data_IF_564063229985
#
_entry.id   IF_564063229985
#
_cell.length_a   1.000
_cell.length_b   1.000
_cell.length_c   1.000
_cell.angle_alpha   90.00
_cell.angle_beta   90.00
_cell.angle_gamma   90.00
#
_symmetry.space_group_name_H-M   'P 1'
#
loop_
_entity.id
_entity.type
_entity.pdbx_description
1 polymer ?
#
# COMPACT_ATOMS: atom_id res chain seq x y z
N UNK A 1 -5.77 15.45 -16.50
CA UNK A 1 -4.64 16.35 -16.90
C UNK A 1 -3.70 15.98 -15.26
N UNK A 2 -2.65 15.58 -14.91
CA UNK A 2 -2.00 15.69 -13.70
C UNK A 2 -1.11 16.95 -13.71
N UNK A 3 -1.19 17.64 -12.77
CA UNK A 3 -0.01 18.75 -12.92
C UNK A 3 1.25 18.19 -12.59
N UNK A 4 2.25 18.61 -13.55
CA UNK A 4 3.89 17.45 -13.43
C UNK A 4 4.38 18.98 -12.49
N UNK A 5 4.68 18.15 -11.37
CA UNK A 5 5.54 18.83 -10.43
C UNK A 5 7.27 18.98 -11.21
N UNK A 6 8.23 20.02 -11.10
CA UNK A 6 9.35 19.86 -11.61
C UNK A 6 10.34 18.67 -10.91
N UNK A 7 10.54 17.91 -12.21
CA UNK A 7 11.49 16.77 -12.01
C UNK A 7 12.95 17.35 -11.88
N UNK A 8 13.58 16.94 -10.26
CA UNK A 8 15.10 17.43 -9.99
C UNK A 8 15.62 15.86 -10.14
N UNK A 9 16.99 15.60 -10.41
CA UNK A 9 17.66 14.85 -10.29
C UNK A 9 18.24 13.86 -8.61
N UNK A 10 17.28 13.21 -8.69
CA UNK A 10 17.56 12.71 -7.06
C UNK A 10 17.85 10.77 -7.60
N UNK A 11 19.31 10.88 -8.15
CA UNK A 11 19.60 9.36 -7.90
C UNK A 11 19.70 8.74 -6.55
N UNK A 12 18.40 7.90 -6.46
CA UNK A 12 18.28 7.48 -5.31
C UNK A 12 19.60 6.02 -4.75
N UNK A 13 20.34 6.21 -3.44
CA UNK A 13 21.61 5.92 -3.19
C UNK A 13 21.35 4.34 -2.53
N UNK A 14 19.64 4.09 -2.12
CA UNK A 14 19.41 2.51 -2.23
C UNK A 14 17.36 2.41 -2.05
N UNK A 15 17.19 2.09 -2.67
CA UNK A 15 15.85 2.18 -3.35
C UNK A 15 15.61 0.42 -2.52
N UNK A 16 15.05 0.50 -0.67
CA UNK A 16 14.83 -0.55 -1.03
C UNK A 16 13.00 -0.72 -0.72
N UNK A 17 12.62 -1.39 -1.59
CA UNK A 17 11.37 -1.40 -1.81
C UNK A 17 11.25 -2.51 -1.12
N UNK A 18 10.28 -1.97 0.20
CA UNK A 18 9.46 -2.44 1.20
C UNK A 18 8.47 -2.77 0.53
N UNK A 19 7.45 -3.56 -0.52
CA UNK A 19 6.11 -3.66 -0.40
C UNK A 19 5.46 -4.43 0.08
N UNK A 20 4.32 -4.34 0.75
CA UNK A 20 3.77 -5.17 1.81
C UNK A 20 2.22 -5.13 0.69
N UNK A 21 1.56 -6.31 0.74
CA UNK A 21 0.11 -6.52 -0.05
C UNK A 21 -0.82 -6.85 1.19
N UNK A 22 -1.75 -5.86 1.62
CA UNK A 22 -2.48 -6.43 2.62
C UNK A 22 -4.22 -6.83 1.79
N UNK A 23 -4.47 -7.77 1.93
CA UNK A 23 -5.83 -8.33 1.80
C UNK A 23 -6.47 -8.45 2.83
N UNK A 24 -7.79 -7.22 3.04
CA UNK A 24 -8.70 -7.50 3.98
C UNK A 24 -9.81 -7.82 3.62
N UNK A 25 -10.51 -9.20 4.39
CA UNK A 25 -11.89 -9.45 4.03
C UNK A 25 -13.00 -8.78 5.02
N UNK A 26 -13.92 -8.12 4.86
CA UNK A 26 -15.00 -8.12 5.85
C UNK A 26 -16.00 -8.71 5.97
N UNK A 27 -16.06 -9.37 7.40
CA UNK A 27 -17.46 -9.83 7.66
C UNK A 27 -18.19 -9.25 8.94
N UNK A 28 -19.73 -9.37 9.17
CA UNK A 28 -20.33 -8.69 10.49
C UNK A 28 -20.17 -9.28 11.46
N UNK A 29 -19.76 -10.95 10.95
CA UNK A 29 -19.62 -11.97 12.47
C UNK A 29 -18.57 -13.21 11.52
N UNK A 30 -17.19 -12.57 12.47
CA UNK A 30 -16.02 -13.71 12.54
C UNK A 30 -16.15 -14.06 14.40
N UNK A 31 -16.12 -15.69 14.81
CA UNK A 31 -16.05 -16.19 15.73
C UNK A 31 -14.57 -15.80 16.23
N UNK A 32 -14.32 -15.44 17.50
CA UNK A 32 -12.27 -15.12 17.88
C UNK A 32 -11.57 -16.36 17.72
N UNK A 33 -11.07 -16.42 16.48
CA UNK A 33 -9.85 -17.36 16.20
C UNK A 33 -8.76 -16.42 15.91
N UNK A 34 -7.80 -16.26 16.30
CA UNK A 34 -6.84 -16.13 15.83
C UNK A 34 -5.79 -17.37 15.18
N UNK A 35 -5.73 -17.33 13.53
CA UNK A 35 -5.21 -18.17 12.82
C UNK A 35 -4.36 -17.72 12.91
N UNK A 36 -3.09 -17.88 13.42
CA UNK A 36 -1.79 -17.14 12.82
C UNK A 36 -1.23 -18.57 12.01
N UNK A 37 -1.67 -19.12 11.14
CA UNK A 37 -0.93 -19.83 10.55
C UNK A 37 0.36 -19.15 9.46
N UNK A 38 1.45 -19.69 10.40
CA UNK A 38 2.48 -19.01 9.88
C UNK A 38 3.18 -20.07 8.97
N UNK A 39 2.92 -19.62 7.57
CA UNK A 39 3.64 -20.45 6.16
C UNK A 39 4.87 -19.51 6.66
N UNK A 40 6.43 -19.62 6.59
CA UNK A 40 6.99 -18.59 6.92
C UNK A 40 7.02 -16.99 6.53
N UNK A 41 6.56 -16.68 4.98
CA UNK A 41 6.50 -15.72 4.54
C UNK A 41 5.19 -15.02 4.40
N UNK A 42 3.92 -15.61 4.96
CA UNK A 42 2.68 -14.53 5.19
C UNK A 42 2.07 -14.82 6.57
N UNK A 43 1.50 -13.52 6.86
CA UNK A 43 1.17 -13.05 8.41
C UNK A 43 -0.40 -13.26 8.01
N UNK A 44 -1.13 -14.00 8.69
CA UNK A 44 -2.63 -13.93 8.64
C UNK A 44 -2.67 -13.44 9.96
N UNK A 45 -3.84 -12.29 10.15
CA UNK A 45 -4.99 -12.14 11.61
C UNK A 45 -5.87 -11.85 11.43
N UNK A 46 -6.82 -12.73 12.15
CA UNK A 46 -8.23 -13.00 12.24
C UNK A 46 -8.48 -11.96 13.35
N UNK A 47 -9.58 -11.29 13.16
CA UNK A 47 -10.48 -10.66 14.45
C UNK A 47 -11.68 -11.07 14.31
N UNK A 48 -12.66 -10.75 14.78
CA UNK A 48 -14.08 -10.43 14.89
C UNK A 48 -14.82 -10.04 13.54
N UNK A 49 -14.73 -9.08 12.88
CA UNK A 49 -14.95 -8.77 11.91
C UNK A 49 -14.12 -8.59 10.40
N UNK A 50 -13.05 -8.84 10.68
CA UNK A 50 -11.84 -8.78 9.52
C UNK A 50 -11.32 -10.12 9.35
N UNK A 51 -10.61 -10.50 8.30
CA UNK A 51 -9.20 -11.81 8.09
C UNK A 51 -8.51 -10.52 7.19
N UNK A 52 -7.14 -10.17 7.60
CA UNK A 52 -6.06 -9.31 6.99
C UNK A 52 -4.61 -10.12 6.96
N UNK A 53 -4.34 -10.66 5.33
CA UNK A 53 -3.17 -11.31 4.99
C UNK A 53 -2.50 -10.16 4.45
N UNK A 54 -0.87 -10.25 5.08
CA UNK A 54 -0.34 -9.53 4.76
C UNK A 54 1.24 -10.33 4.45
N UNK A 55 1.78 -10.61 3.41
CA UNK A 55 2.79 -10.42 2.38
C UNK A 55 3.80 -9.28 2.07
N UNK A 56 5.30 -9.84 2.13
CA UNK A 56 5.86 -8.70 1.60
C UNK A 56 6.31 -9.10 -0.15
N UNK A 57 5.90 -7.83 -0.88
CA UNK A 57 5.97 -8.25 -2.38
C UNK A 57 7.89 -8.76 -2.55
N UNK A 58 8.05 -9.86 -2.93
CA UNK A 58 8.85 -10.82 -3.52
C UNK A 58 9.21 -10.19 -4.79
N UNK A 59 10.61 -10.72 -5.31
CA UNK A 59 11.46 -9.54 -6.49
C UNK A 59 10.49 -10.31 -7.61
N UNK A 60 9.76 -11.20 -7.96
CA UNK A 60 9.09 -11.98 -8.29
C UNK A 60 7.64 -11.94 -8.37
N UNK A 61 6.82 -11.41 -8.88
CA UNK A 61 5.45 -11.81 -8.87
C UNK A 61 4.55 -12.65 -8.63
N UNK A 62 5.21 -14.00 -9.09
CA UNK A 62 4.91 -15.76 -8.95
C UNK A 62 5.20 -16.23 -7.73
N UNK A 63 5.93 -15.78 -6.85
CA UNK A 63 6.62 -15.72 -5.50
C UNK A 63 5.45 -15.03 -4.44
N UNK A 64 4.56 -14.46 -5.18
CA UNK A 64 3.02 -13.50 -3.98
C UNK A 64 2.53 -14.94 -3.77
N UNK A 65 2.53 -15.69 -2.81
CA UNK A 65 1.53 -16.77 -1.99
C UNK A 65 0.16 -16.19 -1.79
N UNK A 66 0.35 -14.45 -1.28
CA UNK A 66 -0.72 -14.35 -0.46
C UNK A 66 -2.18 -14.49 -1.54
N UNK A 67 -2.22 -14.14 -2.48
CA UNK A 67 -2.68 -14.79 -3.72
C UNK A 67 -3.60 -15.83 -3.46
N UNK A 68 -2.77 -16.66 -3.18
CA UNK A 68 -3.12 -18.29 -3.31
C UNK A 68 -4.26 -18.27 -2.18
N UNK A 69 -3.43 -17.87 -0.78
CA UNK A 69 -4.08 -18.18 0.62
C UNK A 69 -5.36 -17.77 0.36
N UNK A 70 -5.44 -15.78 0.13
CA UNK A 70 -7.16 -15.58 -0.28
C UNK A 70 -8.10 -16.25 -0.78
N UNK A 71 -7.92 -16.69 -1.95
CA UNK A 71 -8.78 -17.73 -2.75
C UNK A 71 -8.85 -19.18 -2.12
N UNK A 72 -7.87 -19.61 -1.45
CA UNK A 72 -8.16 -20.59 -0.23
C UNK A 72 -9.42 -20.24 0.83
N UNK A 73 -9.06 -19.18 1.26
CA UNK A 73 -10.09 -18.63 2.43
C UNK A 73 -11.46 -18.00 1.57
N UNK A 74 -11.38 -17.88 0.38
CA UNK A 74 -12.66 -17.29 -0.44
C UNK A 74 -13.50 -18.44 -0.76
N UNK A 75 -12.67 -19.51 -0.88
CA UNK A 75 -13.47 -20.97 -1.24
C UNK A 75 -13.76 -22.04 -0.19
N UNK A 76 -13.14 -21.66 0.91
CA UNK A 76 -13.42 -22.80 2.12
C UNK A 76 -14.12 -21.86 2.74
N UNK A 77 -14.39 -20.54 3.15
CA UNK A 77 -15.47 -19.97 3.87
C UNK A 77 -16.55 -19.09 2.91
N UNK A 78 -16.78 -20.26 1.94
CA UNK A 78 -17.98 -19.42 1.09
C UNK A 78 -19.43 -18.92 1.84
N UNK A 79 -19.75 -19.43 3.13
CA UNK A 79 -20.92 -19.44 4.07
C UNK A 79 -20.71 -17.72 4.41
N UNK A 80 -19.74 -17.26 4.35
CA UNK A 80 -19.55 -15.88 4.42
C UNK A 80 -19.73 -15.05 3.72
N UNK A 81 -20.77 -14.11 4.09
CA UNK A 81 -20.45 -12.89 2.04
C UNK A 81 -19.45 -11.93 3.13
N UNK A 82 -18.64 -11.56 1.85
CA UNK A 82 -17.63 -10.21 2.04
C UNK A 82 -17.53 -9.34 1.39
N UNK A 83 -18.54 -8.49 1.97
CA UNK A 83 -18.90 -7.11 1.14
C UNK A 83 -18.15 -6.39 1.36
N UNK A 84 -16.49 -6.55 1.79
CA UNK A 84 -15.70 -5.57 1.39
C UNK A 84 -14.27 -6.12 1.15
N UNK A 85 -13.29 -6.21 -0.01
CA UNK A 85 -12.12 -6.03 0.03
C UNK A 85 -11.35 -5.07 -0.19
N UNK A 86 -9.73 -4.99 0.63
CA UNK A 86 -9.09 -3.63 0.24
C UNK A 86 -7.91 -4.52 0.36
N UNK A 87 -7.29 -4.40 -1.03
CA UNK A 87 -6.33 -4.10 -1.20
C UNK A 87 -5.23 -3.58 -0.73
N UNK A 88 -3.84 -3.59 -0.21
CA UNK A 88 -2.94 -2.22 0.36
C UNK A 88 -1.74 -2.40 -0.40
N UNK A 89 -1.28 -1.61 -0.90
CA UNK A 89 0.63 -1.19 -0.95
C UNK A 89 0.99 -0.38 -0.32
N UNK A 90 2.42 -0.96 0.02
CA UNK A 90 3.55 0.34 0.74
C UNK A 90 4.70 0.16 -0.24
N UNK A 91 5.19 1.36 -0.26
CA UNK A 91 6.57 1.69 -1.14
C UNK A 91 7.28 2.69 0.01
N UNK A 92 8.50 2.10 0.49
CA UNK A 92 9.38 2.89 0.75
C UNK A 92 10.59 3.72 0.67
N UNK A 93 10.71 4.54 0.16
CA UNK A 93 12.23 4.76 -0.66
C UNK A 93 13.08 5.94 0.22
N UNK A 94 14.41 5.32 0.18
CA UNK A 94 14.77 6.05 1.11
C UNK A 94 15.28 7.84 0.20
N UNK A 95 15.93 8.29 0.69
CA UNK A 95 16.43 9.77 -0.35
C UNK A 95 17.75 10.14 0.52
N UNK A 96 18.52 10.19 -0.23
CA UNK A 96 20.00 10.85 0.24
C UNK A 96 19.99 12.03 1.22
N UNK A 97 21.58 12.25 1.66
CA UNK A 97 21.11 13.15 2.83
C UNK A 97 20.71 13.63 4.33
N UNK A 98 20.30 14.26 5.16
CA UNK A 98 20.16 14.17 6.28
C UNK A 98 18.16 14.42 6.88
N UNK A 99 17.98 14.05 7.91
CA UNK A 99 17.01 13.38 8.41
C UNK A 99 15.73 14.24 7.95
N UNK A 100 16.08 15.96 7.39
CA UNK A 100 15.58 17.29 7.41
C UNK A 100 15.03 17.45 5.74
N UNK A 101 15.66 16.56 4.73
CA UNK A 101 15.38 16.18 3.09
C UNK A 101 14.11 15.77 2.95
N UNK A 102 13.48 14.75 4.22
CA UNK A 102 12.17 14.35 3.76
C UNK A 102 11.11 15.69 3.58
N UNK A 103 11.45 16.40 4.90
CA UNK A 103 10.46 17.57 5.46
C UNK A 103 10.94 18.70 4.06
N UNK A 104 12.20 18.52 3.94
CA UNK A 104 12.31 19.94 2.57
C UNK A 104 11.61 19.35 0.95
N UNK A 105 11.52 18.10 1.11
CA UNK A 105 11.05 17.77 -0.17
C UNK A 105 9.77 18.22 -0.66
N UNK A 106 8.34 17.97 1.14
CA UNK A 106 7.12 18.18 1.28
C UNK A 106 7.24 19.51 0.78
N UNK A 107 7.83 20.26 1.67
CA UNK A 107 7.72 21.79 1.84
C UNK A 107 8.30 22.65 0.31
N UNK A 108 9.02 22.12 -0.16
CA UNK A 108 9.61 22.85 -1.87
C UNK A 108 8.95 22.87 -2.85
N UNK A 109 8.98 21.06 -3.01
CA UNK A 109 9.12 20.38 -4.40
C UNK A 109 7.44 20.11 -4.45
N UNK A 110 6.71 19.88 -3.46
CA UNK A 110 5.66 19.07 -3.83
C UNK A 110 4.31 20.16 -3.90
N UNK A 111 4.63 21.21 -2.60
CA UNK A 111 4.23 22.50 -2.17
C UNK A 111 4.26 23.75 -3.08
N UNK A 112 4.23 23.85 -4.15
CA UNK A 112 4.35 25.29 -4.57
C UNK A 112 3.44 26.29 -4.88
N UNK A 113 3.00 26.96 -4.43
CA UNK A 113 2.39 28.36 -4.12
C UNK A 113 0.39 27.79 -4.30
N UNK A 114 0.14 27.11 -4.55
CA UNK A 114 -1.50 26.84 -4.76
C UNK A 114 -2.14 25.89 -4.09
N UNK A 115 -1.49 24.74 -3.44
CA UNK A 115 -2.69 24.38 -2.36
C UNK A 115 -2.22 24.40 -0.69
N UNK A 116 -3.41 25.20 -0.82
CA UNK A 116 -3.75 24.84 0.91
C UNK A 116 -4.08 23.55 1.67
N UNK A 117 -3.42 23.16 1.52
CA UNK A 117 -3.43 21.51 2.62
C UNK A 117 -2.70 21.87 4.34
N UNK A 118 -3.65 21.53 5.09
CA UNK A 118 -3.42 21.18 6.09
C UNK A 118 -2.37 19.88 6.62
N UNK A 119 -1.16 20.72 6.43
CA UNK A 119 -0.14 19.41 6.59
C UNK A 119 0.11 19.75 7.98
N UNK A 120 -0.71 18.53 8.46
CA UNK A 120 -0.24 18.05 10.02
C UNK A 120 0.35 17.07 10.27
N UNK A 121 1.42 17.19 9.95
CA UNK A 121 2.80 16.30 10.37
C UNK A 121 3.84 15.72 9.31
N UNK A 122 3.84 16.65 8.40
CA UNK A 122 4.46 16.02 6.79
C UNK A 122 3.71 14.80 6.46
N UNK A 123 2.46 14.78 6.48
CA UNK A 123 1.46 14.02 5.15
C UNK A 123 1.27 14.34 4.41
N UNK A 124 0.79 14.11 3.50
CA UNK A 124 -0.28 13.76 2.13
C UNK A 124 -0.84 13.06 2.22
N UNK A 125 -2.75 12.96 2.23
CA UNK A 125 -3.29 12.17 1.60
C UNK A 125 -3.81 12.37 0.43
N UNK A 126 -4.68 11.95 -0.50
CA UNK A 126 -5.02 11.87 -1.94
C UNK A 126 -6.02 10.81 -1.84
N UNK A 127 -7.47 10.84 -2.74
CA UNK A 127 -8.13 10.14 -3.20
C UNK A 127 -8.26 10.49 -4.52
N UNK A 128 -8.00 9.26 -5.01
CA UNK A 128 -8.59 8.99 -6.77
C UNK A 128 -9.66 8.03 -7.16
N UNK A 129 -10.35 8.31 -7.74
CA UNK A 129 -11.75 7.76 -7.66
C UNK A 129 -11.41 6.95 -9.02
N UNK A 130 -10.79 5.91 -9.05
CA UNK A 130 -10.91 5.00 -10.28
C UNK A 130 -12.02 4.55 -10.32
N UNK A 131 -12.17 3.69 -11.97
CA UNK A 131 -13.44 3.68 -12.37
C UNK A 131 -13.45 2.46 -11.54
N UNK A 132 -12.75 1.19 -11.35
CA UNK A 132 -13.33 0.11 -10.57
C UNK A 132 -13.36 0.38 -8.84
N UNK A 133 -12.25 1.05 -8.22
CA UNK A 133 -12.72 1.44 -7.02
C UNK A 133 -12.08 2.67 -6.79
N UNK A 134 -12.62 3.14 -5.35
CA UNK A 134 -11.34 4.66 -4.92
C UNK A 134 -10.40 3.84 -4.60
N UNK A 135 -9.01 4.57 -5.08
CA UNK A 135 -7.77 4.23 -3.75
C UNK A 135 -7.44 5.99 -3.32
N UNK A 136 -7.18 5.17 -1.63
CA UNK A 136 -6.92 6.19 -0.82
C UNK A 136 -5.36 5.83 -1.01
N UNK A 137 -4.85 7.35 -1.22
CA UNK A 137 -2.92 7.25 -1.28
C UNK A 137 -2.88 8.06 -0.25
N UNK A 138 -1.91 7.71 0.63
CA UNK A 138 -0.64 8.46 1.36
C UNK A 138 0.75 8.94 1.05
N UNK A 139 1.30 10.16 1.33
CA UNK A 139 2.77 9.92 0.87
C UNK A 139 3.05 10.78 2.54
N UNK A 140 4.05 10.68 3.25
CA UNK A 140 4.78 10.85 4.63
C UNK A 140 6.23 10.63 4.58
N UNK A 141 6.64 11.49 5.46
CA UNK A 141 8.38 11.16 5.69
C UNK A 141 7.89 10.03 6.71
N UNK A 142 9.08 9.05 6.38
CA UNK A 142 9.43 8.14 7.07
C UNK A 142 11.15 8.37 7.91
N UNK A 143 11.52 7.37 8.95
CA UNK A 143 12.87 6.84 9.14
C UNK A 143 13.13 5.54 9.30
N UNK A 144 14.30 5.37 7.97
CA UNK A 144 14.71 3.63 8.33
C UNK A 144 15.51 3.38 8.69
N UNK A 145 15.61 2.59 10.18
CA UNK A 145 16.60 1.85 10.83
C UNK A 145 17.08 1.15 10.33
N UNK A 146 18.46 1.34 10.05
CA UNK A 146 20.09 0.61 9.54
C UNK A 146 20.55 -0.63 10.10
N UNK A 147 21.37 -1.03 10.41
CA UNK A 147 21.77 -2.56 11.12
C UNK A 147 22.77 -1.87 11.68
N UNK A 148 23.42 -0.71 11.54
CA UNK A 148 24.64 0.17 12.55
C UNK A 148 23.55 1.02 13.58
N UNK A 149 22.49 1.17 13.33
CA UNK A 149 21.77 2.09 14.33
C UNK A 149 21.31 3.34 13.67
N UNK A 150 21.57 3.75 12.09
CA UNK A 150 21.73 5.29 11.72
C UNK A 150 20.31 5.04 11.03
N UNK A 151 20.09 6.56 11.48
CA UNK A 151 18.32 6.69 10.41
C UNK A 151 18.83 7.63 9.19
N UNK A 152 18.07 6.43 8.14
CA UNK A 152 17.89 7.50 6.87
C UNK A 152 16.74 7.70 6.87
N UNK A 153 16.37 9.36 6.07
CA UNK A 153 15.44 9.92 5.85
C UNK A 153 14.86 9.05 4.86
N UNK A 154 13.50 8.77 4.61
CA UNK A 154 12.79 7.85 3.51
C UNK A 154 11.49 8.55 3.27
N UNK A 155 10.55 8.81 2.20
CA UNK A 155 9.26 8.69 1.83
C UNK A 155 8.66 7.32 1.95
N UNK A 156 7.18 7.04 2.73
CA UNK A 156 6.14 6.32 2.90
C UNK A 156 5.05 6.92 1.93
N UNK A 157 5.25 5.52 0.99
CA UNK A 157 3.78 5.67 0.32
C UNK A 157 3.14 4.89 0.54
N UNK A 158 1.65 5.01 0.83
CA UNK A 158 0.88 3.85 1.17
C UNK A 158 -0.57 4.25 0.17
N UNK A 159 -1.22 2.87 -0.59
CA UNK A 159 -2.20 2.93 -1.24
C UNK A 159 -2.89 1.73 -1.16
N UNK A 160 -4.20 2.63 -0.94
CA UNK A 160 -5.37 1.18 -0.39
C UNK A 160 -6.56 1.61 -1.41
N UNK A 161 -6.36 0.41 -2.26
CA UNK A 161 -7.46 0.26 -3.64
C UNK A 161 -9.40 -0.77 -2.13
N UNK A 162 -10.14 0.27 -2.32
CA UNK A 162 -11.09 -0.26 -1.39
C UNK A 162 -12.54 -0.75 -2.56
N UNK A 163 -12.52 -1.88 -2.84
CA UNK A 163 -13.14 -2.54 -3.22
C UNK A 163 -14.95 -2.96 -1.96
N UNK A 164 -15.59 -2.53 -2.44
CA UNK A 164 -16.74 -2.90 -2.35
C UNK A 164 -18.23 -3.42 -2.31
N UNK A 165 -18.85 -4.08 -2.18
CA UNK A 165 -20.18 -4.52 -2.18
C UNK A 165 -20.45 -5.62 -2.97
N UNK A 166 -19.18 -6.64 -3.29
CA UNK A 166 -18.72 -7.29 -4.36
C UNK A 166 -19.26 -9.05 -4.03
N UNK A 167 -19.60 -9.65 -4.76
CA UNK A 167 -19.94 -11.13 -4.99
C UNK A 167 -18.49 -11.78 -4.60
N UNK A 168 -18.85 -12.61 -3.60
CA UNK A 168 -17.27 -13.55 -3.61
C UNK A 168 -16.55 -14.06 -5.42
N UNK A 169 -16.99 -14.21 -5.85
CA UNK A 169 -16.72 -14.29 -7.69
C UNK A 169 -15.82 -12.90 -8.31
N UNK A 170 -16.58 -11.72 -7.65
CA UNK A 170 -16.02 -10.40 -8.47
C UNK A 170 -14.75 -10.43 -7.61
N UNK A 171 -14.59 -10.48 -6.09
CA UNK A 171 -13.49 -10.55 -5.60
C UNK A 171 -12.24 -11.02 -6.10
N UNK A 172 -12.42 -12.65 -6.27
CA UNK A 172 -11.77 -13.83 -6.98
C UNK A 172 -11.36 -12.87 -8.00
N UNK A 173 -11.75 -12.10 -8.70
CA UNK A 173 -11.30 -11.86 -10.68
C UNK A 173 -10.66 -10.56 -10.05
N UNK A 174 -10.96 -9.77 -9.04
CA UNK A 174 -9.95 -8.25 -8.98
C UNK A 174 -8.95 -8.94 -7.80
N UNK A 175 -8.91 -9.97 -7.06
CA UNK A 175 -7.31 -10.91 -6.67
C UNK A 175 -6.68 -10.94 -7.42
N UNK A 176 -7.48 -11.74 -9.02
CA UNK A 176 -6.50 -12.76 -9.79
C UNK A 176 -5.88 -11.44 -10.34
N UNK A 177 -6.75 -10.08 -10.31
CA UNK A 177 -5.71 -8.85 -11.35
C UNK A 177 -4.91 -8.03 -10.17
N UNK A 178 -4.86 -8.27 -9.03
CA UNK A 178 -4.18 -7.36 -8.22
C UNK A 178 -2.95 -7.04 -8.90
N UNK A 179 -2.13 -7.32 -9.59
CA UNK A 179 -0.80 -6.73 -10.08
C UNK A 179 -1.20 -5.39 -11.10
N UNK A 180 -2.63 -5.30 -11.82
CA UNK A 180 -2.54 -4.08 -12.10
C UNK A 180 -2.98 -3.06 -11.38
N UNK A 181 -3.62 -3.10 -10.16
CA UNK A 181 -3.31 -2.47 -9.05
C UNK A 181 -1.98 -1.99 -8.67
N UNK A 182 -1.35 -2.87 -8.21
CA UNK A 182 -0.32 -2.65 -8.09
C UNK A 182 0.72 -1.75 -9.35
N UNK A 183 0.59 -1.93 -10.44
CA UNK A 183 1.10 -1.38 -11.47
C UNK A 183 0.63 0.16 -11.44
N UNK A 184 -0.75 0.25 -11.36
CA UNK A 184 -1.32 1.49 -10.92
C UNK A 184 -0.92 2.39 -9.98
N UNK A 185 -0.53 1.94 -8.55
CA UNK A 185 0.25 2.32 -7.67
C UNK A 185 1.86 2.57 -8.13
N UNK A 186 1.95 2.21 -8.40
CA UNK A 186 3.97 2.11 -8.83
C UNK A 186 3.61 3.48 -10.08
N UNK A 187 2.80 3.30 -11.16
CA UNK A 187 2.56 4.42 -11.87
C UNK A 187 2.10 5.83 -11.40
N UNK A 188 1.11 5.83 -10.41
CA UNK A 188 0.72 7.36 -9.92
C UNK A 188 2.26 7.37 -8.90
N UNK A 189 2.81 6.87 -8.28
CA UNK A 189 4.36 7.22 -7.37
C UNK A 189 5.30 8.07 -8.40
N UNK A 190 5.27 7.22 -9.41
CA UNK A 190 6.82 7.32 -10.36
C UNK A 190 6.32 8.29 -11.50
N UNK A 191 4.96 8.36 -11.96
CA UNK A 191 4.43 9.75 -12.73
C UNK A 191 4.47 11.25 -11.41
N UNK A 192 4.04 10.77 -10.95
CA UNK A 192 3.23 12.02 -9.63
C UNK A 192 3.86 12.38 -8.87
N UNK A 193 5.34 12.01 -8.77
CA UNK A 193 6.25 12.46 -7.34
C UNK A 193 7.70 11.73 -7.80
N UNK A 194 8.23 11.02 -8.34
CA UNK A 194 9.72 10.51 -8.46
C UNK A 194 10.05 10.84 -9.39
N UNK A 195 9.21 11.21 -10.72
CA UNK A 195 9.51 11.71 -12.29
C UNK A 195 10.09 10.53 -12.90
#
# INVERSE_FOLDING_TARGET
MFAKLPLIDYQPLKIIDIAQVYCTLTHPHFSNQIITDIDQEINIIANKSQITCQQSIPKHEEELKIIAVVKQLLTNLPKYSYPKLSLKFKRIISLPGKSDQAIAYFQTDLLTDSISTDLIGGKLNLTYNLNSCPLYFSLQSALIRQQDHRLLPALAFEGEFAYGNKDPREILQIINNWSEDWLTFKEIINQGFLG
#
